data_IF_484256936546
#
_entry.id   IF_484256936546
#
_cell.length_a   1.000
_cell.length_b   1.000
_cell.length_c   1.000
_cell.angle_alpha   90.00
_cell.angle_beta   90.00
_cell.angle_gamma   90.00
#
_symmetry.space_group_name_H-M   'P 1'
#
loop_
_entity.id
_entity.type
_entity.pdbx_description
1 polymer ?
#
# COMPACT_ATOMS: atom_id res chain seq x y z
N UNK A 1 -11.92 -0.83 18.17
CA UNK A 1 -11.22 -0.67 17.40
C UNK A 1 -9.81 -0.93 16.91
N UNK A 2 -9.42 -1.12 16.05
CA UNK A 2 -8.33 -0.96 15.47
C UNK A 2 -8.00 0.49 14.79
N UNK A 3 -7.09 1.35 14.97
CA UNK A 3 -6.58 2.32 13.88
C UNK A 3 -5.36 2.51 13.07
N UNK A 4 -4.84 2.38 12.38
CA UNK A 4 -3.85 2.31 11.61
C UNK A 4 -3.69 3.79 11.00
N UNK A 5 -2.06 4.17 10.78
CA UNK A 5 -2.13 5.18 9.74
C UNK A 5 -1.10 4.62 8.69
N UNK A 6 -1.66 4.54 7.74
CA UNK A 6 -0.01 4.07 6.45
C UNK A 6 0.09 5.30 5.67
N UNK A 7 0.85 5.04 5.14
CA UNK A 7 1.70 6.27 4.18
C UNK A 7 2.59 5.70 2.82
N UNK A 8 1.94 5.99 1.89
CA UNK A 8 2.61 5.96 0.57
C UNK A 8 3.70 6.66 0.13
N UNK A 9 5.12 6.47 1.06
CA UNK A 9 6.18 7.06 0.69
C UNK A 9 6.98 6.95 -0.25
N UNK A 10 6.51 7.73 -1.63
CA UNK A 10 6.74 7.36 -2.82
C UNK A 10 7.59 8.57 -3.58
N UNK A 11 7.71 9.64 -3.34
CA UNK A 11 8.04 10.67 -3.67
C UNK A 11 9.36 10.93 -4.17
N UNK A 12 10.49 10.53 -4.48
CA UNK A 12 11.90 10.16 -4.52
C UNK A 12 12.55 11.09 -5.11
N UNK A 13 11.74 12.42 -6.02
CA UNK A 13 11.73 13.35 -6.98
C UNK A 13 12.03 14.87 -5.84
N UNK A 14 11.04 15.29 -5.14
CA UNK A 14 11.06 16.47 -5.16
C UNK A 14 11.54 16.67 -3.56
N UNK A 15 12.41 17.18 -2.70
CA UNK A 15 13.25 17.20 -1.84
C UNK A 15 12.14 17.46 -0.44
N UNK A 16 11.06 18.29 -0.80
CA UNK A 16 9.92 18.69 0.37
C UNK A 16 9.19 17.81 0.30
N UNK A 17 9.15 17.00 -0.56
CA UNK A 17 8.01 15.86 0.40
C UNK A 17 8.89 14.75 0.66
N UNK A 18 10.26 14.90 0.86
CA UNK A 18 11.16 14.01 2.08
C UNK A 18 10.74 14.96 3.49
N UNK A 19 11.10 15.88 3.96
CA UNK A 19 10.63 17.01 4.77
C UNK A 19 9.27 16.42 5.36
N UNK A 20 8.14 16.40 4.38
CA UNK A 20 6.58 15.90 4.90
C UNK A 20 6.40 14.44 5.48
N UNK A 21 7.50 13.17 4.69
CA UNK A 21 7.24 12.31 5.64
C UNK A 21 8.32 12.21 6.86
N UNK A 22 9.10 13.02 7.38
CA UNK A 22 9.63 13.09 8.11
C UNK A 22 8.82 14.05 9.33
N UNK A 23 7.76 14.73 8.92
CA UNK A 23 6.90 15.61 9.39
C UNK A 23 5.94 14.57 10.10
N UNK A 24 5.40 13.76 9.50
CA UNK A 24 3.95 12.71 9.72
C UNK A 24 4.80 12.16 10.90
N UNK A 25 6.14 11.70 10.03
CA UNK A 25 6.82 10.24 11.36
C UNK A 25 6.86 10.77 12.65
N UNK A 26 7.08 12.55 12.88
CA UNK A 26 7.15 13.35 13.94
C UNK A 26 5.99 13.15 14.77
N UNK A 27 4.94 13.74 14.13
CA UNK A 27 3.70 13.73 14.51
C UNK A 27 3.02 12.41 15.38
N UNK A 28 3.07 11.16 14.65
CA UNK A 28 2.54 10.36 15.28
C UNK A 28 4.01 9.45 16.31
N UNK A 29 5.14 10.13 16.16
CA UNK A 29 5.80 9.63 17.18
C UNK A 29 5.56 10.49 18.42
N UNK A 30 5.41 12.09 18.60
CA UNK A 30 5.11 12.28 19.38
C UNK A 30 3.97 12.64 20.20
N UNK A 31 2.85 11.35 19.95
CA UNK A 31 1.84 10.93 20.40
C UNK A 31 1.84 9.62 20.65
N UNK A 32 3.16 8.74 20.39
CA UNK A 32 3.33 7.69 20.95
C UNK A 32 2.73 6.95 20.10
N UNK A 33 2.10 7.10 18.94
CA UNK A 33 1.45 6.01 17.81
C UNK A 33 2.60 5.80 16.60
N UNK A 34 2.68 4.14 16.21
CA UNK A 34 3.76 3.91 15.23
C UNK A 34 2.36 3.44 14.08
N UNK A 35 2.82 4.50 12.89
CA UNK A 35 2.54 4.44 11.49
C UNK A 35 2.81 3.47 10.57
N UNK A 36 2.01 2.61 10.15
CA UNK A 36 3.07 1.76 8.40
C UNK A 36 3.66 2.61 7.39
N UNK A 37 4.73 2.57 7.11
CA UNK A 37 5.15 3.31 5.90
C UNK A 37 5.74 2.98 5.01
N UNK A 38 4.84 2.54 3.62
CA UNK A 38 4.88 2.16 2.87
C UNK A 38 6.45 2.60 1.54
N UNK A 39 7.28 2.19 1.71
CA UNK A 39 8.78 2.82 1.32
C UNK A 39 8.96 2.47 -0.41
N UNK A 40 9.46 3.21 -1.71
CA UNK A 40 9.53 3.13 -2.80
C UNK A 40 10.59 2.53 -2.29
N UNK A 41 11.31 1.86 -3.17
CA UNK A 41 12.95 1.24 -3.37
C UNK A 41 13.93 2.31 -3.79
N UNK A 42 13.94 2.94 -4.57
CA UNK A 42 14.03 4.48 -5.13
C UNK A 42 14.15 5.11 -4.35
N UNK A 43 13.04 6.22 -3.32
CA UNK A 43 13.50 6.38 -2.35
C UNK A 43 14.24 6.21 -1.07
N UNK A 44 14.78 5.27 -0.97
CA UNK A 44 15.14 4.46 0.70
C UNK A 44 17.21 4.96 -0.10
N UNK A 45 17.15 4.86 -1.75
CA UNK A 45 18.74 5.18 -1.97
C UNK A 45 18.60 6.52 -2.18
N UNK A 46 17.49 7.39 -2.64
CA UNK A 46 17.81 8.69 -2.72
C UNK A 46 17.76 9.37 -1.15
N UNK A 47 16.96 9.15 -0.58
CA UNK A 47 17.91 9.14 1.06
C UNK A 47 19.37 8.91 1.47
N UNK A 48 19.72 8.09 1.42
CA UNK A 48 21.14 7.59 1.55
C UNK A 48 21.85 8.46 0.59
N UNK A 49 21.87 8.43 -0.59
CA UNK A 49 22.68 9.22 -1.45
C UNK A 49 22.80 10.45 -1.13
N UNK A 50 21.68 11.21 -0.57
CA UNK A 50 21.64 12.77 -0.07
C UNK A 50 21.54 13.18 1.43
N UNK A 51 22.09 12.13 1.81
CA UNK A 51 22.32 12.01 3.55
C UNK A 51 21.13 12.38 4.20
N UNK A 52 20.18 11.95 3.94
CA UNK A 52 19.00 12.28 4.85
C UNK A 52 18.74 11.38 5.64
N UNK A 53 19.34 11.12 6.36
CA UNK A 53 19.65 10.38 7.56
C UNK A 53 18.82 10.65 8.34
N UNK A 54 18.08 12.31 8.97
CA UNK A 54 17.53 12.66 9.81
C UNK A 54 16.02 12.35 9.42
N UNK A 55 15.34 12.05 8.32
CA UNK A 55 14.83 11.06 7.44
C UNK A 55 14.46 9.63 7.58
N UNK A 56 15.62 9.27 7.58
CA UNK A 56 15.77 7.67 8.02
C UNK A 56 15.21 7.21 9.07
N UNK A 57 15.56 7.90 10.08
CA UNK A 57 16.30 7.47 11.52
C UNK A 57 14.38 8.15 12.31
N UNK A 58 13.46 9.44 11.35
CA UNK A 58 12.51 9.33 11.44
C UNK A 58 11.28 8.64 11.07
N UNK A 59 11.33 7.96 9.77
CA UNK A 59 10.86 6.76 9.38
C UNK A 59 11.11 5.39 10.25
N UNK A 60 12.32 5.44 10.78
CA UNK A 60 12.66 3.86 11.55
C UNK A 60 11.59 3.80 12.88
N UNK A 61 11.67 4.28 13.19
CA UNK A 61 10.63 4.67 14.69
C UNK A 61 9.44 3.95 14.03
N UNK A 62 8.85 3.88 13.17
CA UNK A 62 7.64 2.79 12.47
C UNK A 62 7.47 1.66 11.56
N UNK A 63 6.60 1.46 12.08
CA UNK A 63 6.27 0.48 10.58
C UNK A 63 7.05 0.90 9.24
N UNK A 64 7.83 -0.26 8.60
CA UNK A 64 8.54 0.37 7.03
C UNK A 64 7.74 -1.07 6.13
N UNK A 65 6.72 -0.69 5.36
CA UNK A 65 6.53 -1.03 4.03
C UNK A 65 7.06 -1.03 3.16
N UNK A 66 6.62 -1.77 2.03
CA UNK A 66 7.31 -2.04 0.75
C UNK A 66 6.17 -1.37 -0.10
N UNK A 67 6.54 -0.58 -1.30
CA UNK A 67 6.15 0.20 -2.26
C UNK A 67 6.52 0.43 -3.38
N UNK A 68 6.96 -0.83 -4.03
CA UNK A 68 7.59 -1.36 -5.35
C UNK A 68 9.34 -0.36 -5.42
N UNK A 69 9.82 -0.89 -6.01
CA UNK A 69 11.15 -0.60 -6.74
C UNK A 69 11.26 0.79 -7.49
N UNK A 70 10.36 1.34 -8.32
CA UNK A 70 10.54 2.32 -8.97
C UNK A 70 8.91 2.83 -9.17
N UNK A 71 8.62 2.61 -8.57
CA UNK A 71 6.71 3.23 -8.44
C UNK A 71 6.10 3.07 -9.72
N UNK A 72 5.66 4.07 -10.31
CA UNK A 72 5.06 4.40 -11.39
C UNK A 72 5.77 4.32 -12.70
N UNK A 73 7.11 3.90 -12.88
CA UNK A 73 8.14 3.96 -13.80
C UNK A 73 7.67 2.82 -14.42
N UNK A 74 6.93 2.77 -15.85
CA UNK A 74 7.28 1.59 -16.20
C UNK A 74 8.31 0.75 -17.45
N UNK A 75 7.82 -0.31 -17.21
CA UNK A 75 7.21 -0.98 -17.30
C UNK A 75 5.89 -1.02 -15.93
N UNK A 76 4.92 -1.35 -15.71
CA UNK A 76 4.59 -1.87 -14.38
C UNK A 76 4.03 -3.22 -14.05
N UNK A 77 3.50 -3.65 -13.45
CA UNK A 77 3.32 -5.04 -13.15
C UNK A 77 2.14 -5.34 -14.33
N UNK A 78 1.13 -4.92 -14.29
CA UNK A 78 -0.03 -5.29 -14.96
C UNK A 78 -0.27 -5.36 -16.45
N UNK A 79 1.01 -4.23 -16.60
CA UNK A 79 1.11 -3.81 -18.22
C UNK A 79 1.93 -4.96 -18.68
N UNK A 80 2.94 -5.67 -18.05
CA UNK A 80 4.19 -6.14 -18.42
C UNK A 80 3.94 -8.22 -18.02
N UNK A 81 2.71 -8.15 -17.11
CA UNK A 81 2.59 -9.59 -16.77
C UNK A 81 1.09 -10.00 -17.42
N UNK A 82 0.26 -9.22 -17.94
CA UNK A 82 -0.98 -9.81 -18.36
C UNK A 82 -0.91 -10.97 -19.42
N UNK A 83 -0.08 -10.95 -20.40
CA UNK A 83 -0.18 -11.99 -21.43
C UNK A 83 0.82 -13.21 -20.84
N UNK A 84 1.53 -13.03 -20.16
CA UNK A 84 2.17 -14.60 -19.10
C UNK A 84 1.89 -15.25 -18.68
N UNK A 85 2.18 -16.33 -18.30
CA UNK A 85 1.58 -17.55 -17.15
C UNK A 85 2.05 -17.25 -16.07
N UNK A 86 1.61 -17.35 -15.27
CA UNK A 86 1.70 -16.81 -13.24
C UNK A 86 2.73 -17.34 -13.19
N UNK A 87 3.48 -18.63 -13.56
CA UNK A 87 4.96 -18.28 -12.66
C UNK A 87 5.86 -17.33 -13.64
N UNK A 88 6.17 -17.42 -14.95
CA UNK A 88 6.64 -16.24 -15.45
C UNK A 88 6.56 -14.63 -15.03
N UNK A 89 5.08 -14.41 -14.53
CA UNK A 89 4.59 -13.08 -13.66
C UNK A 89 5.35 -13.18 -12.32
N UNK A 90 5.50 -14.38 -11.49
CA UNK A 90 6.47 -14.30 -10.45
C UNK A 90 7.74 -13.85 -10.35
N UNK A 91 8.00 -14.49 -11.54
CA UNK A 91 9.96 -14.26 -11.84
C UNK A 91 10.11 -12.80 -12.50
N UNK A 92 8.85 -12.45 -13.04
CA UNK A 92 9.26 -10.70 -13.72
C UNK A 92 9.08 -10.07 -12.32
N UNK A 93 8.08 -10.27 -11.83
CA UNK A 93 7.82 -9.75 -10.62
C UNK A 93 9.02 -9.31 -9.53
N UNK A 94 9.77 -10.48 -9.18
CA UNK A 94 10.62 -10.90 -8.13
C UNK A 94 12.23 -9.79 -9.33
N UNK A 95 12.07 -10.45 -10.38
CA UNK A 95 13.26 -9.38 -10.47
C UNK A 95 13.21 -7.93 -10.22
N UNK A 96 11.90 -7.65 -11.23
CA UNK A 96 11.62 -6.13 -11.19
C UNK A 96 12.37 -5.62 -9.31
N UNK A 97 11.71 -6.10 -8.64
CA UNK A 97 11.32 -5.40 -6.99
C UNK A 97 12.28 -5.78 -6.45
N UNK A 98 13.24 -6.67 -6.40
CA UNK A 98 14.46 -7.43 -5.13
C UNK A 98 14.78 -6.21 -5.13
N UNK A 99 15.76 -5.35 -6.25
CA UNK A 99 16.67 -4.69 -5.85
C UNK A 99 15.69 -3.23 -5.20
N UNK A 100 15.10 -2.89 -5.15
CA UNK A 100 14.09 -1.91 -4.62
C UNK A 100 13.99 -2.66 -2.68
N UNK A 101 13.99 -3.77 -3.15
CA UNK A 101 13.16 -4.60 -1.82
C UNK A 101 14.75 -4.64 -1.06
N UNK A 102 15.69 -4.78 -1.08
CA UNK A 102 16.86 -5.04 -0.75
C UNK A 102 17.20 -3.68 -0.59
N UNK A 103 17.07 -2.70 -1.09
CA UNK A 103 17.63 -1.30 -1.01
C UNK A 103 16.54 -0.84 0.43
N UNK A 104 15.39 -0.91 0.48
CA UNK A 104 14.76 -0.81 1.57
C UNK A 104 15.10 -1.53 2.97
N UNK A 105 15.53 -2.85 2.60
CA UNK A 105 16.02 -3.63 3.94
C UNK A 105 17.49 -3.27 4.41
N UNK A 106 18.55 -2.70 3.64
CA UNK A 106 19.50 -2.35 4.01
C UNK A 106 19.39 -0.55 4.39
N UNK A 107 18.52 0.33 4.27
CA UNK A 107 18.22 1.24 4.63
C UNK A 107 17.76 1.34 5.82
N UNK A 108 16.74 0.66 6.52
CA UNK A 108 16.14 0.50 7.50
C UNK A 108 16.82 -0.51 8.55
N UNK A 109 17.21 -1.59 8.13
CA UNK A 109 17.40 -2.67 8.72
C UNK A 109 16.57 -3.67 9.31
N UNK A 110 15.65 -3.88 8.37
CA UNK A 110 14.35 -4.62 8.85
C UNK A 110 14.02 -5.26 7.37
N UNK A 111 13.12 -6.23 7.74
CA UNK A 111 12.54 -7.13 6.07
C UNK A 111 10.64 -6.25 6.47
N UNK A 112 10.49 -5.71 5.54
CA UNK A 112 9.01 -5.51 5.63
C UNK A 112 8.03 -6.56 5.64
N UNK A 113 7.13 -6.23 6.71
CA UNK A 113 5.76 -7.10 6.71
C UNK A 113 4.81 -7.27 5.86
N UNK A 114 4.50 -5.65 5.61
CA UNK A 114 3.26 -5.04 4.76
C UNK A 114 3.77 -4.71 3.19
N UNK A 115 3.06 -4.58 2.18
CA UNK A 115 3.80 -4.39 1.23
C UNK A 115 2.15 -3.43 0.54
N UNK A 116 2.37 -2.55 -0.28
CA UNK A 116 1.51 -1.45 -1.08
C UNK A 116 2.34 -1.23 -2.58
N UNK A 117 1.27 -1.18 -3.45
CA UNK A 117 1.77 -1.06 -4.76
C UNK A 117 0.86 0.28 -5.52
N UNK A 118 1.96 0.90 -6.23
CA UNK A 118 1.39 2.30 -6.90
C UNK A 118 0.58 2.28 -7.57
N UNK A 119 -0.85 2.73 -7.62
CA UNK A 119 -1.71 3.08 -7.86
C UNK A 119 -2.67 1.72 -7.80
N UNK A 120 -2.67 0.51 -7.00
CA UNK A 120 -3.63 -0.28 -6.97
C UNK A 120 -2.78 -1.44 -7.90
N UNK A 121 -1.42 -1.40 -8.21
CA UNK A 121 -1.85 -2.17 -9.87
C UNK A 121 -0.72 -3.58 -9.25
N UNK A 122 -1.34 -4.10 -8.72
CA UNK A 122 -1.88 -5.07 -7.96
C UNK A 122 -2.14 -6.30 -9.01
N UNK A 123 -1.09 -7.46 -9.07
CA UNK A 123 -1.65 -8.88 -9.67
C UNK A 123 -1.30 -9.99 -8.77
N UNK A 124 -2.28 -11.07 -9.39
CA UNK A 124 -1.71 -12.30 -8.89
C UNK A 124 -0.47 -13.02 -8.30
N UNK A 125 0.38 -12.86 -9.24
CA UNK A 125 2.01 -13.03 -9.23
C UNK A 125 2.63 -11.76 -8.48
N UNK A 126 2.23 -10.80 -8.21
CA UNK A 126 2.68 -9.64 -7.07
C UNK A 126 2.77 -10.24 -5.93
N UNK A 127 1.23 -10.66 -5.73
CA UNK A 127 0.76 -10.94 -4.26
C UNK A 127 2.33 -12.05 -3.87
N UNK A 128 2.20 -13.29 -4.93
CA UNK A 128 3.13 -14.50 -4.73
C UNK A 128 4.12 -13.91 -4.50
N UNK A 129 4.50 -13.45 -4.87
CA UNK A 129 6.07 -12.53 -4.99
C UNK A 129 6.49 -11.67 -3.92
N UNK A 130 5.69 -10.73 -3.50
CA UNK A 130 5.90 -10.33 -2.43
C UNK A 130 5.57 -11.07 -1.16
N UNK A 131 4.82 -12.52 -0.97
CA UNK A 131 4.57 -13.07 -0.09
C UNK A 131 6.01 -13.95 0.12
N UNK A 132 6.32 -14.04 -1.38
CA UNK A 132 7.62 -14.79 -0.88
C UNK A 132 8.93 -14.64 -0.53
N UNK A 133 9.18 -13.07 -0.51
CA UNK A 133 9.94 -12.12 0.02
C UNK A 133 9.55 -11.97 1.43
N UNK A 134 8.81 -12.49 2.06
CA UNK A 134 8.28 -12.24 3.70
C UNK A 134 7.55 -11.59 3.90
N UNK A 135 6.78 -10.59 3.01
CA UNK A 135 5.69 -10.04 3.04
C UNK A 135 4.27 -10.61 3.27
N UNK A 136 3.42 -9.91 4.65
CA UNK A 136 1.86 -10.92 4.93
C UNK A 136 1.24 -10.18 4.93
N UNK A 137 1.02 -8.66 4.63
CA UNK A 137 0.10 -7.83 4.49
C UNK A 137 0.16 -7.31 2.98
N UNK A 138 -1.07 -7.14 2.70
CA UNK A 138 -0.89 -6.22 1.10
C UNK A 138 -1.70 -4.78 1.76
N UNK A 139 -1.41 -3.56 1.98
CA UNK A 139 -2.62 -2.91 1.99
C UNK A 139 -2.67 -2.12 0.61
N UNK A 140 -4.07 -1.93 0.36
CA UNK A 140 -4.46 -0.68 -0.55
C UNK A 140 -6.22 -1.75 -0.88
N UNK A 141 -6.42 -0.97 -2.18
CA UNK A 141 -7.49 -1.56 -2.95
C UNK A 141 -8.61 -2.23 -2.30
N UNK A 142 -9.85 -1.89 -2.92
CA UNK A 142 -11.14 -2.61 -2.49
C UNK A 142 -11.80 -1.08 -2.53
N UNK A 143 -13.07 -1.48 -1.76
CA UNK A 143 -13.99 -0.24 -1.03
C UNK A 143 -13.60 0.04 0.54
N UNK A 144 -14.34 1.17 1.07
CA UNK A 144 -13.78 1.36 2.22
C UNK A 144 -14.69 0.68 2.75
N UNK A 145 -15.26 0.06 2.58
CA UNK A 145 -16.58 -0.75 3.32
C UNK A 145 -16.06 -2.23 3.58
N UNK A 146 -15.43 -2.40 2.97
CA UNK A 146 -14.93 -4.03 2.73
C UNK A 146 -14.02 -4.81 4.06
N UNK A 147 -14.02 -5.74 4.37
CA UNK A 147 -13.67 -6.30 5.39
C UNK A 147 -12.20 -6.95 5.46
N UNK A 148 -11.53 -6.67 5.94
CA UNK A 148 -9.78 -7.68 5.45
C UNK A 148 -10.13 -9.02 4.86
N UNK A 149 -9.09 -9.63 3.67
CA UNK A 149 -9.25 -10.78 3.49
C UNK A 149 -8.25 -11.29 3.36
N UNK A 150 -7.97 -12.89 3.18
CA UNK A 150 -6.87 -14.21 2.78
C UNK A 150 -6.76 -13.74 1.60
N UNK A 151 -5.51 -13.26 0.66
CA UNK A 151 -5.23 -13.79 -0.94
C UNK A 151 -4.17 -13.89 -0.83
N UNK A 152 -3.81 -15.43 -1.45
CA UNK A 152 -2.20 -15.76 -1.85
C UNK A 152 -1.52 -15.47 -0.61
N UNK A 153 -1.50 -15.98 0.26
CA UNK A 153 -1.00 -16.16 1.63
C UNK A 153 -0.71 -14.67 2.12
N UNK A 154 -1.32 -13.39 2.08
CA UNK A 154 -1.37 -12.01 2.50
C UNK A 154 -2.71 -11.87 2.97
N UNK A 155 -2.78 -11.17 3.77
CA UNK A 155 -3.72 -10.61 4.53
C UNK A 155 -3.88 -8.77 3.92
N UNK A 156 -5.48 -9.31 3.60
CA UNK A 156 -5.44 -7.54 2.64
C UNK A 156 -6.23 -6.70 3.69
N UNK A 157 -5.66 -5.43 3.20
CA UNK A 157 -5.69 -4.80 4.49
C UNK A 157 -6.20 -3.24 3.12
N UNK A 158 -7.65 -3.29 3.73
CA UNK A 158 -8.40 -2.37 2.37
C UNK A 158 -8.33 -0.62 3.48
N UNK A 159 -7.90 0.31 2.41
CA UNK A 159 -7.72 1.39 2.79
C UNK A 159 -8.99 2.91 2.96
N UNK A 160 -9.56 3.03 4.11
CA UNK A 160 -10.85 3.34 4.61
C UNK A 160 -10.90 4.58 4.09
N UNK A 161 -9.98 5.38 4.30
CA UNK A 161 -10.07 6.63 4.20
C UNK A 161 -8.56 7.50 3.91
N UNK A 162 -8.80 8.16 2.79
CA UNK A 162 -7.51 9.10 2.07
C UNK A 162 -8.07 10.39 2.62
N UNK A 163 -6.63 10.59 3.88
CA UNK A 163 -6.74 11.97 5.13
C UNK A 163 -6.60 12.59 3.58
N UNK A 164 -5.42 12.62 2.33
CA UNK A 164 -5.56 13.71 1.48
C UNK A 164 -7.14 14.38 0.94
N UNK A 165 -7.96 13.59 0.95
CA UNK A 165 -9.43 13.64 0.30
C UNK A 165 -10.33 15.00 0.83
N UNK A 166 -9.51 15.29 2.56
CA UNK A 166 -10.20 16.43 2.43
C UNK A 166 -9.08 17.30 2.93
N UNK A 167 -8.15 17.81 2.32
CA UNK A 167 -7.64 18.40 1.73
C UNK A 167 -8.11 19.89 1.54
N UNK A 168 -9.52 20.23 1.42
CA UNK A 168 -10.08 20.82 0.57
C UNK A 168 -9.74 22.46 1.50
N UNK A 169 -10.09 23.42 0.69
CA UNK A 169 -9.88 24.94 1.58
C UNK A 169 -11.04 25.82 2.56
N UNK A 170 -11.86 24.85 2.92
CA UNK A 170 -13.05 25.10 3.56
C UNK A 170 -12.94 24.51 4.69
N UNK A 171 -13.54 24.83 6.15
CA UNK A 171 -13.60 23.80 7.51
C UNK A 171 -14.92 23.12 7.55
N UNK A 172 -15.17 22.87 6.09
CA UNK A 172 -16.36 21.62 6.10
C UNK A 172 -15.94 20.59 5.64
N UNK A 173 -14.42 20.42 5.08
CA UNK A 173 -13.35 19.13 4.63
C UNK A 173 -13.20 18.40 6.18
N UNK A 174 -12.99 19.22 7.34
CA UNK A 174 -12.80 18.51 8.42
C UNK A 174 -14.09 17.61 9.26
N UNK A 175 -15.35 18.74 9.18
CA UNK A 175 -16.83 18.00 9.47
C UNK A 175 -17.15 16.74 8.73
N UNK A 176 -16.59 16.81 7.35
CA UNK A 176 -16.74 15.55 6.30
C UNK A 176 -16.14 14.38 6.92
N UNK A 177 -14.57 14.66 6.86
CA UNK A 177 -13.78 13.62 7.31
C UNK A 177 -14.79 12.85 8.60
N UNK A 178 -14.78 13.72 10.10
CA UNK A 178 -15.34 13.15 11.52
C UNK A 178 -16.32 12.64 10.74
N UNK A 179 -17.35 12.51 9.86
CA UNK A 179 -18.51 12.08 9.51
C UNK A 179 -18.60 10.69 8.95
N UNK A 180 -17.01 10.82 8.14
CA UNK A 180 -16.82 9.83 7.28
C UNK A 180 -16.34 8.96 8.14
N UNK A 181 -15.55 9.14 8.95
CA UNK A 181 -14.86 8.47 9.97
C UNK A 181 -15.52 7.51 10.51
N UNK A 182 -16.69 8.23 10.91
CA UNK A 182 -18.01 7.67 12.26
C UNK A 182 -18.70 6.67 11.31
N UNK A 183 -18.74 6.70 9.98
CA UNK A 183 -19.86 5.62 9.13
C UNK A 183 -18.97 4.79 9.03
N UNK A 184 -17.75 4.74 8.89
CA UNK A 184 -16.62 3.43 8.46
C UNK A 184 -16.27 2.96 10.12
N UNK A 185 -16.27 3.60 11.05
CA UNK A 185 -15.95 3.21 12.17
C UNK A 185 -17.62 2.42 13.05
N UNK A 186 -18.06 2.55 12.80
CA UNK A 186 -19.49 1.49 12.68
C UNK A 186 -19.42 0.08 11.73
N UNK A 187 -18.90 0.20 10.78
CA UNK A 187 -18.99 -1.16 9.89
C UNK A 187 -17.68 -2.02 10.56
N UNK A 188 -16.43 -1.67 11.01
CA UNK A 188 -15.37 -1.94 11.47
C UNK A 188 -15.82 -2.91 12.44
N UNK A 189 -15.30 -4.10 12.18
CA UNK A 189 -15.60 -5.46 12.94
C UNK A 189 -14.58 -5.57 14.34
N UNK A 190 -14.83 -6.30 15.78
CA UNK A 190 -14.17 -6.01 17.09
C UNK A 190 -12.66 -6.31 16.32
N UNK A 191 -12.08 -7.38 16.12
CA UNK A 191 -10.76 -7.69 15.45
C UNK A 191 -10.33 -6.80 14.38
N UNK A 192 -11.43 -6.52 13.41
CA UNK A 192 -10.78 -5.50 12.37
C UNK A 192 -10.04 -4.38 12.40
N UNK A 193 -9.80 -3.69 11.51
CA UNK A 193 -8.78 -2.77 11.69
C UNK A 193 -9.34 -1.30 10.90
N UNK A 194 -9.57 0.11 11.01
CA UNK A 194 -9.66 1.23 10.50
C UNK A 194 -8.39 1.94 10.04
N UNK A 195 -8.70 1.60 8.22
CA UNK A 195 -6.66 2.11 8.35
C UNK A 195 -7.39 3.47 7.40
N UNK A 196 -6.49 4.74 8.04
CA UNK A 196 -6.37 5.90 7.17
C UNK A 196 -5.36 5.91 6.97
N UNK A 197 -5.15 6.53 5.12
CA UNK A 197 -3.77 6.43 4.42
C UNK A 197 -4.02 7.67 4.26
N UNK A 198 -2.95 8.10 3.42
CA UNK A 198 -2.56 9.74 2.70
C UNK A 198 -0.73 9.01 1.99
N UNK A 199 -0.44 10.14 1.23
CA UNK A 199 0.41 10.46 0.35
C UNK A 199 1.60 11.22 1.07
N UNK A 200 2.26 11.64 1.63
CA UNK A 200 2.94 12.55 2.60
C UNK A 200 3.35 13.72 1.46
N UNK A 201 3.25 13.26 0.59
CA UNK A 201 3.83 14.25 -0.96
C UNK A 201 2.87 15.48 -0.46
N UNK A 202 1.46 14.59 -0.76
CA UNK A 202 0.44 15.64 -1.05
C UNK A 202 0.22 16.95 0.02
N UNK A 203 0.86 16.45 1.12
CA UNK A 203 1.02 18.04 1.93
C UNK A 203 1.41 18.77 1.36
N UNK A 204 2.53 18.69 0.42
CA UNK A 204 3.31 20.11 0.12
C UNK A 204 3.11 20.09 -1.41
N UNK A 205 2.70 18.96 -2.17
CA UNK A 205 2.69 19.66 -3.35
C UNK A 205 1.27 19.69 -3.72
N UNK A 206 0.74 20.47 -4.97
CA UNK A 206 -0.08 20.79 -5.63
C UNK A 206 -0.40 19.53 -6.88
N UNK A 207 0.40 18.64 -7.04
CA UNK A 207 -0.16 17.68 -7.98
C UNK A 207 0.82 16.32 -7.44
N UNK A 208 0.86 15.20 -7.73
CA UNK A 208 1.34 14.13 -8.02
C UNK A 208 2.55 14.14 -8.42
N UNK A 209 3.61 13.61 -8.15
CA UNK A 209 5.31 13.86 -9.00
C UNK A 209 5.37 12.58 -9.71
N UNK A 210 4.67 11.98 -10.38
CA UNK A 210 4.28 10.97 -10.90
C UNK A 210 3.88 10.93 -12.14
N UNK A 211 3.24 12.45 -12.21
CA UNK A 211 2.62 12.56 -13.77
C UNK A 211 2.64 12.30 -14.91
N UNK A 212 3.94 12.67 -14.57
CA UNK A 212 4.73 12.29 -16.10
C UNK A 212 4.71 11.28 -16.48
N UNK A 213 3.94 9.71 -15.32
CA UNK A 213 4.30 8.42 -15.99
C UNK A 213 2.48 8.18 -16.42
N UNK A 214 1.57 8.93 -16.56
CA UNK A 214 0.07 9.35 -16.69
C UNK A 214 0.26 8.61 -17.82
N UNK A 215 -1.04 7.56 -17.97
CA UNK A 215 -1.32 6.90 -19.78
C UNK A 215 0.10 5.94 -19.98
N UNK A 216 0.68 5.56 -19.49
CA UNK A 216 1.74 4.97 -20.04
C UNK A 216 3.11 5.11 -20.94
N UNK A 217 2.99 6.65 -20.29
CA UNK A 217 4.63 7.38 -20.75
C UNK A 217 5.36 7.25 -19.96
N UNK A 218 6.39 7.12 -20.61
CA UNK A 218 7.99 7.14 -20.62
C UNK A 218 8.96 8.33 -20.11
N UNK A 219 9.47 8.17 -19.07
CA UNK A 219 10.51 9.48 -18.75
C UNK A 219 11.31 9.08 -17.95
N UNK A 220 12.72 8.78 -18.21
CA UNK A 220 13.76 8.91 -17.21
C UNK A 220 14.04 9.20 -15.81
N UNK A 221 14.09 8.99 -15.20
CA UNK A 221 14.09 9.13 -13.66
C UNK A 221 15.00 10.48 -13.34
N UNK A 222 16.16 9.99 -13.87
CA UNK A 222 16.87 11.10 -13.79
C UNK A 222 16.82 13.06 -13.69
N UNK A 223 15.82 12.81 -15.00
CA UNK A 223 15.13 13.99 -15.65
C UNK A 223 14.32 14.60 -14.98
N UNK A 224 13.37 13.69 -13.99
CA UNK A 224 11.90 13.90 -13.37
C UNK A 224 11.99 15.43 -12.71
N UNK A 225 11.47 16.55 -13.18
CA UNK A 225 11.33 17.47 -12.08
C UNK A 225 10.34 17.40 -11.03
N UNK A 226 10.63 18.37 -9.88
CA UNK A 226 10.23 18.35 -8.82
C UNK A 226 8.61 18.40 -9.16
N UNK A 227 7.84 17.96 -8.35
CA UNK A 227 5.85 18.42 -7.87
C UNK A 227 6.34 19.82 -7.53
N UNK A 228 5.27 20.42 -8.27
CA UNK A 228 5.12 21.57 -7.96
C UNK A 228 4.75 22.25 -6.47
N UNK A 229 5.04 22.98 -5.60
CA UNK A 229 4.39 23.16 -4.17
C UNK A 229 3.63 24.08 -4.24
N UNK A 230 2.82 23.47 -2.92
CA UNK A 230 1.82 24.54 -2.42
C UNK A 230 2.42 25.74 -1.82
N UNK A 231 1.60 26.91 -1.91
CA UNK A 231 1.89 28.07 -0.85
C UNK A 231 2.31 27.79 0.61
N UNK A 232 3.23 28.53 1.20
CA UNK A 232 3.79 27.93 2.24
C UNK A 232 2.48 28.09 3.20
N UNK A 233 1.56 29.25 3.27
CA UNK A 233 0.48 29.39 3.88
C UNK A 233 -0.58 28.49 4.31
N UNK A 234 -0.75 27.78 2.81
CA UNK A 234 -1.61 26.73 2.02
C UNK A 234 -0.89 25.15 3.18
N UNK A 235 0.35 25.20 3.02
CA UNK A 235 0.82 23.99 3.73
C UNK A 235 0.87 24.09 5.78
N UNK A 236 1.16 25.04 5.94
CA UNK A 236 0.60 25.55 7.57
C UNK A 236 -0.61 24.85 7.82
N UNK A 237 -2.10 25.34 7.47
CA UNK A 237 -2.98 25.32 7.10
C UNK A 237 -3.56 24.05 7.54
N UNK A 238 -2.57 22.77 6.33
CA UNK A 238 -3.04 21.93 6.50
C UNK A 238 -2.33 20.78 7.11
N UNK A 239 -1.20 21.04 7.43
CA UNK A 239 -0.51 20.88 9.12
C UNK A 239 -1.55 21.01 9.82
N UNK A 240 -1.59 22.03 10.43
CA UNK A 240 -2.61 22.23 11.74
C UNK A 240 -4.22 21.76 11.53
N UNK A 241 -4.61 21.43 10.52
CA UNK A 241 -5.69 20.66 10.18
C UNK A 241 -5.41 18.75 10.55
N UNK A 242 -4.09 18.48 9.88
CA UNK A 242 -4.10 17.26 10.13
C UNK A 242 -3.73 16.67 11.53
N UNK A 243 -3.51 17.78 11.92
CA UNK A 243 -2.79 17.67 13.73
C UNK A 243 -3.66 18.01 14.79
N UNK A 244 -5.49 18.48 14.34
CA UNK A 244 -6.36 18.29 15.10
C UNK A 244 -7.10 17.27 14.63
N UNK A 245 -7.14 16.54 13.41
CA UNK A 245 -7.79 15.50 13.25
C UNK A 245 -7.35 14.44 13.50
N UNK A 246 -5.94 14.38 14.10
CA UNK A 246 -4.85 12.94 14.72
C UNK A 246 -5.29 13.15 16.13
N UNK A 247 -5.47 14.30 16.76
CA UNK A 247 -5.95 14.62 17.77
C UNK A 247 -7.13 13.94 18.20
N UNK A 248 -8.03 14.20 17.34
CA UNK A 248 -10.06 14.01 17.40
C UNK A 248 -9.42 12.26 17.40
N UNK A 249 -9.35 12.11 16.32
CA UNK A 249 -9.57 10.46 16.20
C UNK A 249 -8.43 9.42 17.46
N UNK A 250 -7.68 10.05 17.84
CA UNK A 250 -6.91 9.20 19.07
C UNK A 250 -7.64 9.45 20.60
N UNK A 251 -8.16 10.46 20.94
CA UNK A 251 -9.17 11.02 21.42
C UNK A 251 -10.15 9.92 21.60
N UNK A 252 -11.01 9.16 20.77
CA UNK A 252 -11.80 8.51 20.52
C UNK A 252 -12.30 7.40 21.74
N UNK A 253 -13.46 7.00 22.37
CA UNK A 253 -13.18 5.81 23.52
C UNK A 253 -13.06 4.63 22.33
N UNK A 254 -12.48 4.00 22.93
CA UNK A 254 -12.29 2.21 22.51
C UNK A 254 -11.29 2.18 20.87
N UNK A 255 -10.72 3.61 20.42
CA UNK A 255 -9.67 3.32 19.64
C UNK A 255 -8.22 2.66 19.94
N UNK A 256 -8.25 1.59 19.52
CA UNK A 256 -6.27 1.16 20.08
C UNK A 256 -5.91 1.53 18.36
N UNK A 257 -4.46 2.13 18.90
CA UNK A 257 -3.83 2.46 17.73
C UNK A 257 -3.06 1.06 17.09
N UNK A 258 -2.17 0.49 15.77
CA UNK A 258 -1.55 -0.42 15.81
C UNK A 258 -0.89 0.03 14.69
N UNK A 259 0.37 -0.76 13.91
CA UNK A 259 0.37 -0.31 12.76
C UNK A 259 0.10 -1.94 12.25
N UNK A 260 0.63 -2.49 10.73
CA UNK A 260 0.15 -3.09 10.45
C UNK A 260 0.84 -4.54 10.45
N UNK A 261 2.09 -4.50 11.12
CA UNK A 261 2.80 -5.74 11.47
C UNK A 261 2.44 -6.08 12.88
N UNK A 262 2.10 -5.48 13.33
CA UNK A 262 1.73 -5.83 15.00
C UNK A 262 0.15 -6.05 14.68
N UNK A 263 -0.53 -5.26 13.88
CA UNK A 263 -1.94 -6.22 13.68
C UNK A 263 -1.69 -7.53 12.89
N UNK A 264 -0.84 -7.66 12.06
CA UNK A 264 -0.73 -8.91 11.01
C UNK A 264 -0.71 -10.10 12.36
N UNK A 265 0.50 -9.98 13.17
CA UNK A 265 0.97 -10.76 14.41
C UNK A 265 0.08 -11.28 15.06
N UNK A 266 -0.95 -9.94 15.56
CA UNK A 266 -2.65 -10.13 16.41
C UNK A 266 -3.21 -11.39 16.09
N UNK A 267 -3.48 -11.61 14.55
CA UNK A 267 -4.59 -12.67 13.92
C UNK A 267 -4.50 -14.16 14.31
N UNK A 268 -5.73 -14.63 14.57
CA UNK A 268 -5.75 -15.59 15.60
C UNK A 268 -5.07 -16.84 14.61
N UNK A 269 -5.45 -16.85 13.38
CA UNK A 269 -4.97 -17.88 12.36
C UNK A 269 -4.34 -17.59 11.16
N UNK A 270 -2.79 -17.08 11.09
CA UNK A 270 -2.19 -16.35 9.74
C UNK A 270 -1.69 -17.57 9.05
N UNK A 271 -2.21 -16.90 8.27
CA UNK A 271 -1.99 -17.94 6.42
C UNK A 271 -0.97 -17.61 5.85
N UNK A 272 0.38 -17.46 5.90
CA UNK A 272 1.19 -17.09 5.50
C UNK A 272 1.38 -18.02 3.90
N UNK A 273 2.38 -17.85 2.99
CA UNK A 273 2.92 -18.62 1.86
C UNK A 273 2.91 -19.71 2.10
N UNK A 274 3.89 -19.94 2.67
CA UNK A 274 4.51 -20.88 3.02
C UNK A 274 3.25 -22.31 3.99
N UNK A 275 2.12 -22.44 4.50
CA UNK A 275 1.41 -22.70 4.83
C UNK A 275 0.64 -23.15 3.31
N UNK A 276 0.15 -22.13 2.95
CA UNK A 276 -0.81 -22.23 1.35
C UNK A 276 0.15 -22.94 0.73
N UNK A 277 1.31 -22.97 0.20
CA UNK A 277 2.49 -24.05 -0.56
C UNK A 277 1.99 -25.50 0.00
N UNK A 278 2.57 -25.68 1.45
CA UNK A 278 2.30 -27.05 2.50
C UNK A 278 1.03 -27.37 2.25
N UNK A 279 -0.06 -27.29 2.21
CA UNK A 279 -1.51 -27.70 1.85
C UNK A 279 -1.96 -28.27 0.39
N UNK A 280 -0.97 -27.51 -0.08
CA UNK A 280 -1.07 -27.97 -1.70
C UNK A 280 0.71 -28.97 -2.04
N UNK A 281 1.06 -29.55 -1.32
CA UNK A 281 2.45 -30.49 -1.17
C UNK A 281 3.51 -30.14 -2.38
N UNK A 282 3.41 -28.29 -1.84
CA UNK A 282 4.58 -27.62 -2.80
C UNK A 282 5.48 -26.90 -1.63
N UNK A 283 6.85 -26.89 -2.27
CA UNK A 283 7.97 -26.65 -1.32
C UNK A 283 7.74 -25.23 -1.74
N UNK A 284 8.52 -24.02 -0.50
CA UNK A 284 9.17 -22.87 -0.70
C UNK A 284 9.71 -22.62 -1.79
N UNK A 285 9.26 -21.39 -2.88
CA UNK A 285 9.61 -20.88 -4.30
C UNK A 285 9.36 -21.39 -5.37
N UNK A 286 7.93 -22.79 -5.04
CA UNK A 286 7.38 -23.09 -6.15
C UNK A 286 6.11 -22.72 -6.41
N UNK A 287 5.61 -21.33 -5.68
CA UNK A 287 4.74 -20.85 -6.10
C UNK A 287 3.76 -20.46 -7.14
N UNK A 288 4.50 -20.58 -8.16
CA UNK A 288 4.23 -20.49 -9.44
C UNK A 288 3.74 -21.93 -10.52
N UNK A 289 3.31 -23.08 -9.18
CA UNK A 289 2.81 -24.28 -9.28
C UNK A 289 1.26 -24.48 -8.38
N UNK A 290 1.02 -23.62 -7.88
CA UNK A 290 0.35 -23.37 -7.22
C UNK A 290 -1.41 -23.67 -8.18
N UNK A 291 -2.15 -24.65 -7.86
CA UNK A 291 -3.03 -25.06 -9.08
C UNK A 291 -4.25 -24.03 -9.25
N UNK A 292 -4.28 -23.76 -10.74
CA UNK A 292 -5.65 -22.46 -11.05
C UNK A 292 -6.56 -23.38 -10.76
N UNK A 293 -8.11 -23.07 -10.42
CA UNK A 293 -9.17 -23.67 -10.09
C UNK A 293 -10.26 -22.87 -10.79
N UNK A 294 -11.37 -23.58 -11.55
CA UNK A 294 -12.43 -22.82 -11.80
C UNK A 294 -12.74 -22.36 -10.67
N UNK A 295 -13.23 -21.02 -10.07
CA UNK A 295 -14.26 -20.94 -8.95
C UNK A 295 -15.46 -20.45 -9.30
N UNK A 296 -16.91 -21.40 -8.95
CA UNK A 296 -18.01 -20.63 -9.73
C UNK A 296 -18.88 -19.71 -8.50
N UNK A 297 -18.50 -19.85 -7.15
CA UNK A 297 -18.66 -19.30 -6.35
C UNK A 297 -17.75 -18.64 -5.75
N UNK A 298 -17.66 -17.23 -6.09
CA UNK A 298 -16.88 -16.03 -5.34
C UNK A 298 -17.58 -15.75 -4.21
N UNK A 299 -16.80 -15.71 -3.50
CA UNK A 299 -17.13 -14.44 -2.44
C UNK A 299 -17.96 -13.46 -2.59
N UNK A 300 -18.73 -12.61 -2.65
CA UNK A 300 -19.18 -11.36 -2.87
C UNK A 300 -18.22 -10.31 -2.72
N UNK A 301 -17.24 -10.46 -1.46
CA UNK A 301 -16.84 -9.49 -1.05
C UNK A 301 -14.97 -9.74 -1.89
N UNK A 302 -14.85 -10.75 -2.30
CA UNK A 302 -13.83 -11.10 -3.02
C UNK A 302 -14.26 -10.72 -4.92
N UNK A 303 -15.54 -10.44 -5.30
CA UNK A 303 -16.15 -10.46 -6.29
C UNK A 303 -15.99 -8.75 -6.67
N UNK A 304 -16.49 -7.89 -5.78
CA UNK A 304 -16.21 -6.30 -5.21
C UNK A 304 -15.00 -5.82 -5.46
N UNK A 305 -13.72 -6.98 -4.41
CA UNK A 305 -12.27 -6.81 -4.72
C UNK A 305 -12.07 -6.95 -6.14
N UNK A 306 -12.29 -7.97 -7.03
CA UNK A 306 -11.81 -7.88 -8.45
C UNK A 306 -12.45 -7.01 -9.47
N UNK A 307 -13.64 -6.38 -9.24
CA UNK A 307 -14.63 -5.33 -10.09
C UNK A 307 -13.89 -4.00 -9.54
N UNK A 308 -13.24 -3.95 -8.58
CA UNK A 308 -12.71 -2.51 -7.94
C UNK A 308 -11.71 -2.40 -8.94
N UNK A 309 -10.96 -3.64 -9.85
CA UNK A 309 -9.64 -3.54 -10.10
C UNK A 309 -10.33 -3.33 -11.73
N UNK A 310 -11.09 -2.67 -12.52
CA UNK A 310 -11.04 -1.68 -13.43
C UNK A 310 -9.90 -0.74 -13.39
N UNK A 311 -8.45 -1.07 -13.93
CA UNK A 311 -7.25 -0.56 -13.74
C UNK A 311 -7.55 1.18 -14.34
N UNK A 312 -8.79 1.72 -13.86
CA UNK A 312 -8.95 3.28 -14.10
C UNK A 312 -7.69 4.09 -13.59
N UNK A 313 -6.62 3.68 -13.16
CA UNK A 313 -5.46 4.52 -12.63
C UNK A 313 -5.09 5.24 -13.75
N UNK A 314 -4.51 6.82 -13.68
CA UNK A 314 -3.93 7.44 -14.66
C UNK A 314 -2.94 7.02 -14.98
N UNK A 315 -1.60 6.06 -14.34
CA UNK A 315 -0.95 5.55 -15.05
C UNK A 315 -0.83 4.39 -15.68
N UNK A 316 -1.62 3.94 -15.92
CA UNK A 316 -1.98 2.80 -17.13
C UNK A 316 -2.51 2.97 -18.67
N UNK A 317 -2.07 2.47 -19.65
CA UNK A 317 -2.02 3.32 -21.03
C UNK A 317 -3.73 2.73 -21.41
N UNK A 318 -3.38 3.81 -22.06
CA UNK A 318 -4.83 3.94 -23.11
C UNK A 318 -5.85 2.58 -23.31
N UNK A 319 -6.63 1.93 -23.21
CA UNK A 319 -7.47 0.93 -23.53
C UNK A 319 -6.79 -0.13 -23.34
N UNK A 320 -5.93 -0.26 -21.88
CA UNK A 320 -5.25 -1.52 -21.29
C UNK A 320 -6.52 -2.32 -20.47
N UNK A 321 -6.28 -3.61 -20.83
CA UNK A 321 -7.43 -4.75 -20.13
C UNK A 321 -6.75 -5.48 -19.71
N UNK A 322 -6.69 -5.72 -18.05
CA UNK A 322 -6.07 -6.96 -17.35
C UNK A 322 -6.60 -7.87 -17.58
N UNK A 323 -7.60 -8.53 -18.68
CA UNK A 323 -8.34 -9.80 -18.43
C UNK A 323 -7.68 -11.23 -18.39
N UNK A 324 -6.02 -11.62 -18.89
CA UNK A 324 -5.99 -12.58 -18.13
C UNK A 324 -5.43 -12.85 -16.30
N UNK A 325 -4.83 -11.34 -16.73
CA UNK A 325 -4.80 -11.28 -14.87
C UNK A 325 -6.00 -11.26 -14.18
N UNK A 326 -7.05 -11.03 -14.81
CA UNK A 326 -8.23 -10.98 -13.76
C UNK A 326 -8.76 -12.43 -13.64
N UNK A 327 -8.80 -13.49 -14.94
CA UNK A 327 -8.45 -15.08 -15.20
C UNK A 327 -8.13 -15.42 -14.12
N UNK A 328 -6.76 -15.20 -14.03
CA UNK A 328 -5.29 -15.85 -13.02
C UNK A 328 -5.89 -15.54 -11.61
N UNK A 329 -6.37 -13.97 -11.37
CA UNK A 329 -7.15 -13.88 -9.85
C UNK A 329 -7.71 -14.44 -9.12
N UNK A 330 -9.08 -14.36 -10.49
CA UNK A 330 -10.63 -15.27 -9.82
C UNK A 330 -9.79 -17.12 -9.74
N UNK A 331 -8.90 -17.49 -10.56
CA UNK A 331 -8.78 -19.03 -10.33
C UNK A 331 -7.92 -19.41 -9.41
N UNK A 332 -7.28 -18.15 -8.75
CA UNK A 332 -6.86 -18.16 -7.48
C UNK A 332 -7.58 -17.36 -6.37
N UNK A 333 -8.66 -17.53 -6.07
CA UNK A 333 -9.81 -17.03 -5.41
C UNK A 333 -9.89 -18.26 -4.07
N UNK A 334 -9.79 -19.09 -4.65
CA UNK A 334 -9.56 -20.42 -3.23
C UNK A 334 -8.93 -20.44 -2.10
N UNK A 335 -7.80 -19.37 -2.62
CA UNK A 335 -6.88 -19.09 -1.31
C UNK A 335 -7.01 -17.98 -0.35
N UNK A 336 -8.39 -17.49 -0.59
CA UNK A 336 -9.07 -16.85 0.58
C UNK A 336 -9.85 -17.51 1.75
N UNK A 337 -10.13 -18.66 1.43
CA UNK A 337 -10.27 -19.47 2.44
C UNK A 337 -9.80 -20.23 3.40
N UNK A 338 -10.18 -20.74 4.37
CA UNK A 338 -9.60 -21.65 5.59
C UNK A 338 -9.09 -22.99 4.21
N UNK A 339 -7.52 -23.18 4.58
CA UNK A 339 -6.79 -23.94 4.03
C UNK A 339 -8.01 -25.25 4.45
N UNK A 340 -8.43 -25.99 3.52
CA UNK A 340 -8.90 -27.44 3.28
C UNK A 340 -8.36 -28.32 3.44
N UNK A 341 -8.31 -28.83 5.11
CA UNK A 341 -6.80 -30.26 5.15
C UNK A 341 -7.49 -30.94 3.83
#
# INVERSE_FOLDING_TARGET
>A
MRLIFSFDTEDYVTPEAWDAQKWWAGQLAARGVRGSFQCVGELARRLKAHGRQDVIDALAKHEIGYHGNLHSVPPIHPVAIDAISLAEGIEWVLRREAPGFASVVETFGRVPVSAAMNGDSWTPAGFLAMASLGMNVYAGGGSALMPSRWYCGMLVAHYNLCFESYYGEDDAAEKTFRDDFGKIAATVPDDGALIVFTHPTRLVTSQFWDKPFYRGASHPIETLPPAPLLPDARIQKLKSRVQRLLDWMLARPGVRTSDMATWYAEQASPRPLSALLACCGLKPGEAGRLPLRESTDLDPALSVFFDSFEYRWSIMPRGFSARNLMKQARALAWTSGPPRL
#
